data_IF_504721339539
#
_entry.id   IF_504721339539
#
_cell.length_a   1.000
_cell.length_b   1.000
_cell.length_c   1.000
_cell.angle_alpha   90.00
_cell.angle_beta   90.00
_cell.angle_gamma   90.00
#
_symmetry.space_group_name_H-M   'P 1'
#
loop_
_entity.id
_entity.type
_entity.pdbx_description
1 polymer ?
#
# COMPACT_ATOMS: atom_id res chain seq x y z
N UNK A 1 10.46 -2.42 -26.45
CA UNK A 1 10.76 -2.44 -28.01
C UNK A 1 12.14 -2.41 -27.93
N UNK A 2 13.42 -2.91 -28.83
CA UNK A 2 14.70 -2.86 -29.35
C UNK A 2 14.88 -1.12 -29.11
N UNK A 3 13.81 -0.07 -29.28
CA UNK A 3 14.59 1.41 -29.27
C UNK A 3 14.36 1.59 -27.71
N UNK A 4 13.95 1.05 -27.14
CA UNK A 4 13.97 1.39 -25.60
C UNK A 4 14.67 0.49 -24.49
N UNK A 5 14.97 -0.21 -25.03
CA UNK A 5 16.15 -0.88 -24.63
C UNK A 5 17.53 -0.17 -24.08
N UNK A 6 18.08 -0.06 -22.75
CA UNK A 6 18.67 0.69 -21.99
C UNK A 6 20.55 0.60 -22.83
N UNK A 7 20.99 1.74 -23.13
CA UNK A 7 22.29 1.77 -23.46
C UNK A 7 23.10 0.96 -23.14
N UNK A 8 23.83 0.01 -23.69
CA UNK A 8 24.81 -1.15 -23.55
C UNK A 8 23.84 -2.32 -22.53
N UNK A 9 22.71 -2.59 -22.90
CA UNK A 9 22.26 -3.73 -22.03
C UNK A 9 22.15 -4.91 -23.11
N UNK A 10 22.18 -6.02 -22.59
CA UNK A 10 21.56 -6.86 -23.39
C UNK A 10 20.13 -7.39 -23.48
N UNK A 11 19.40 -7.09 -23.12
CA UNK A 11 18.03 -7.23 -22.09
C UNK A 11 17.87 -6.27 -21.30
N UNK A 12 16.50 -5.88 -21.76
CA UNK A 12 15.54 -4.86 -20.58
C UNK A 12 14.27 -5.29 -20.76
N UNK A 13 14.28 -5.39 -19.33
CA UNK A 13 12.48 -5.77 -19.00
C UNK A 13 11.88 -4.49 -17.94
N UNK A 14 10.61 -4.40 -18.22
CA UNK A 14 9.97 -3.23 -17.53
C UNK A 14 8.52 -3.51 -16.71
N UNK A 15 8.30 -3.24 -15.96
CA UNK A 15 7.37 -3.81 -14.81
C UNK A 15 6.07 -2.42 -15.58
N UNK A 16 5.08 -2.76 -16.28
CA UNK A 16 4.12 -1.46 -16.49
C UNK A 16 2.90 -2.07 -15.80
N UNK A 17 2.43 -0.84 -15.01
CA UNK A 17 1.34 -0.73 -14.02
C UNK A 17 0.06 -0.07 -14.67
N UNK A 18 -1.37 -0.74 -14.80
CA UNK A 18 -2.27 -0.13 -15.18
C UNK A 18 -2.53 0.66 -14.19
N UNK A 19 -3.22 1.87 -14.52
CA UNK A 19 -3.66 3.07 -13.89
C UNK A 19 -5.46 3.15 -14.16
N UNK A 20 -6.21 4.00 -13.29
CA UNK A 20 -7.59 4.28 -14.03
C UNK A 20 -8.44 4.47 -15.17
N UNK A 21 -7.19 5.46 -15.89
CA UNK A 21 -7.20 5.43 -17.22
C UNK A 21 -7.29 5.01 -18.15
N UNK A 22 -6.80 3.72 -17.83
CA UNK A 22 -5.99 2.52 -18.67
C UNK A 22 -4.60 2.76 -19.57
N UNK A 23 -3.76 4.37 -18.77
CA UNK A 23 -2.62 3.91 -18.79
C UNK A 23 -1.92 3.34 -18.49
N UNK A 24 -0.57 2.83 -18.70
CA UNK A 24 0.44 1.92 -18.32
C UNK A 24 1.62 3.07 -17.73
N UNK A 25 1.96 2.59 -16.70
CA UNK A 25 2.61 3.34 -15.70
C UNK A 25 4.14 2.31 -15.86
N UNK A 26 5.10 2.77 -16.23
CA UNK A 26 6.39 2.02 -15.79
C UNK A 26 7.20 1.98 -14.04
N UNK A 27 6.89 0.82 -13.75
CA UNK A 27 7.31 1.08 -12.56
C UNK A 27 8.42 0.44 -11.64
N UNK A 28 9.25 -0.06 -12.67
CA UNK A 28 10.35 -0.82 -12.27
C UNK A 28 10.96 -1.26 -13.83
N UNK A 29 12.66 -1.22 -13.62
CA UNK A 29 13.26 -2.15 -14.61
C UNK A 29 14.27 -2.85 -14.37
N UNK A 30 14.75 -3.98 -14.72
CA UNK A 30 15.65 -4.83 -15.16
C UNK A 30 16.51 -5.30 -16.02
N UNK A 31 17.77 -4.77 -16.01
CA UNK A 31 18.32 -4.92 -17.14
C UNK A 31 19.06 -5.78 -17.27
N UNK A 32 19.92 -6.54 -18.06
CA UNK A 32 20.78 -7.83 -18.18
C UNK A 32 22.24 -7.21 -19.05
N UNK A 33 22.65 -6.60 -18.37
CA UNK A 33 23.99 -5.78 -19.21
C UNK A 33 25.41 -6.86 -19.59
N UNK A 34 24.88 -8.41 -19.37
CA UNK A 34 26.17 -9.05 -20.01
C UNK A 34 27.41 -8.82 -19.20
N UNK A 35 28.26 -8.86 -20.16
CA UNK A 35 29.90 -8.44 -19.66
C UNK A 35 30.32 -6.56 -19.78
N UNK A 36 29.40 -6.18 -20.52
CA UNK A 36 29.34 -4.88 -21.58
C UNK A 36 30.04 -3.56 -20.51
N UNK A 37 29.56 -3.25 -19.48
CA UNK A 37 29.79 -2.44 -18.43
C UNK A 37 31.01 -3.13 -18.17
N UNK A 38 30.87 -4.57 -17.22
CA UNK A 38 32.26 -5.00 -16.82
C UNK A 38 33.44 -4.93 -17.47
N UNK A 39 33.29 -5.19 -18.92
CA UNK A 39 34.50 -5.13 -20.04
C UNK A 39 35.29 -3.16 -19.55
N UNK A 40 34.29 -2.68 -19.61
CA UNK A 40 34.60 -1.15 -19.35
C UNK A 40 35.10 -0.10 -18.30
N UNK A 41 34.74 -0.84 -17.25
CA UNK A 41 35.27 -0.87 -15.83
C UNK A 41 36.12 -1.60 -15.54
N UNK A 42 36.61 -2.99 -15.89
CA UNK A 42 37.49 -3.29 -15.42
C UNK A 42 37.19 -4.56 -14.10
N UNK A 43 35.74 -4.96 -14.58
CA UNK A 43 34.93 -5.65 -13.16
C UNK A 43 35.36 -6.70 -13.40
N UNK A 44 36.34 -7.49 -12.35
CA UNK A 44 36.68 -9.25 -12.82
C UNK A 44 36.82 -9.90 -11.33
N UNK A 45 36.32 -11.00 -11.52
CA UNK A 45 36.61 -12.11 -10.04
C UNK A 45 37.67 -12.87 -10.41
N UNK A 46 38.13 -14.13 -9.35
CA UNK A 46 39.24 -15.06 -9.67
C UNK A 46 37.83 -15.98 -9.90
N UNK A 47 38.30 -16.55 -10.75
CA UNK A 47 37.27 -18.28 -10.63
C UNK A 47 37.69 -19.07 -9.95
N UNK A 48 36.77 -20.18 -10.02
CA UNK A 48 37.20 -21.24 -8.74
C UNK A 48 38.27 -22.38 -9.89
N UNK A 49 38.51 -22.21 -11.32
CA UNK A 49 39.24 -22.82 -12.29
C UNK A 49 40.65 -22.30 -12.30
N UNK A 50 40.41 -21.18 -11.53
CA UNK A 50 41.88 -19.84 -11.53
C UNK A 50 41.86 -19.14 -12.89
N UNK A 51 42.81 -18.07 -12.34
CA UNK A 51 42.37 -16.43 -13.36
C UNK A 51 41.51 -16.34 -12.93
N UNK A 52 41.38 -14.45 -13.80
CA UNK A 52 40.40 -13.32 -14.00
C UNK A 52 39.54 -13.68 -15.08
N UNK A 53 38.19 -13.76 -14.72
CA UNK A 53 37.37 -13.22 -15.60
C UNK A 53 36.25 -12.14 -15.51
N UNK A 54 36.04 -11.40 -16.44
CA UNK A 54 34.91 -10.77 -16.49
C UNK A 54 33.21 -10.92 -16.10
N UNK A 55 32.87 -10.42 -14.90
CA UNK A 55 31.66 -10.56 -14.42
C UNK A 55 30.57 -9.94 -15.61
N UNK A 56 29.92 -11.09 -15.41
CA UNK A 56 28.15 -10.65 -15.73
C UNK A 56 27.72 -9.63 -15.08
N UNK A 57 26.78 -8.93 -15.55
CA UNK A 57 26.01 -7.63 -14.40
C UNK A 57 24.57 -7.36 -14.40
N UNK A 58 23.83 -7.21 -13.75
CA UNK A 58 22.59 -7.10 -13.70
C UNK A 58 22.34 -5.60 -13.06
N UNK A 59 21.42 -4.70 -13.41
CA UNK A 59 20.67 -3.92 -13.22
C UNK A 59 19.37 -3.43 -12.51
N UNK A 60 19.00 -3.05 -11.24
CA UNK A 60 17.40 -2.77 -11.18
C UNK A 60 17.27 -1.66 -10.81
N UNK A 61 16.34 -0.94 -11.69
CA UNK A 61 16.04 0.65 -10.44
C UNK A 61 14.11 0.06 -10.62
N UNK A 62 13.95 1.37 -9.33
CA UNK A 62 12.93 1.87 -8.98
C UNK A 62 12.86 2.95 -8.25
N UNK A 63 11.55 3.81 -8.71
CA UNK A 63 11.81 4.90 -8.21
C UNK A 63 10.62 5.54 -7.52
N UNK A 64 11.01 6.71 -6.58
CA UNK A 64 9.69 7.46 -6.09
C UNK A 64 8.40 7.85 -6.98
N UNK A 65 8.39 7.67 -8.04
CA UNK A 65 7.52 7.25 -9.33
C UNK A 65 6.33 5.69 -8.61
N UNK A 66 6.85 4.81 -7.70
CA UNK A 66 5.70 4.51 -7.46
C UNK A 66 5.02 4.97 -6.50
N UNK A 67 5.02 6.50 -5.72
CA UNK A 67 4.32 6.76 -4.63
C UNK A 67 3.12 7.12 -5.95
N UNK A 68 3.30 8.00 -7.07
CA UNK A 68 2.38 8.22 -7.95
C UNK A 68 1.38 7.29 -8.57
N UNK A 69 2.01 6.17 -8.64
CA UNK A 69 1.66 4.81 -9.02
C UNK A 69 0.26 4.08 -8.03
N UNK A 70 0.41 4.32 -6.56
CA UNK A 70 -0.35 3.93 -5.70
C UNK A 70 -1.20 4.97 -5.86
N UNK A 71 -1.69 6.09 -5.80
CA UNK A 71 -2.23 7.42 -5.79
C UNK A 71 -3.02 7.01 -6.82
N UNK A 72 -2.74 6.79 -8.18
CA UNK A 72 -3.43 6.68 -9.59
C UNK A 72 -3.73 5.23 -9.73
N UNK A 73 -3.30 4.52 -8.96
CA UNK A 73 -4.31 3.12 -9.00
C UNK A 73 -5.35 2.93 -8.39
N UNK A 74 -4.86 3.64 -7.02
CA UNK A 74 -6.29 3.03 -5.63
C UNK A 74 -7.11 4.23 -4.94
N UNK A 75 -6.18 5.93 -5.35
CA UNK A 75 -7.36 6.68 -5.23
C UNK A 75 -8.10 7.01 -5.38
N UNK A 76 -9.44 8.09 -4.75
CA UNK A 76 -10.33 7.90 -5.00
C UNK A 76 -10.81 9.83 -5.07
N UNK A 77 -11.87 9.84 -5.21
CA UNK A 77 -12.69 12.00 -5.66
C UNK A 77 -12.20 12.31 -3.82
N UNK A 78 -12.32 10.97 -2.92
CA UNK A 78 -11.92 11.62 -1.01
C UNK A 78 -10.84 11.91 -0.96
N UNK A 79 -9.90 11.18 -1.72
CA UNK A 79 -8.33 11.61 -2.15
C UNK A 79 -7.57 10.03 -1.88
N UNK A 80 -6.07 9.56 -0.94
CA UNK A 80 -5.77 8.63 -0.99
C UNK A 80 -6.60 7.14 -0.45
N UNK A 81 -6.04 6.16 -0.70
CA UNK A 81 -6.15 4.63 -0.34
C UNK A 81 -5.03 3.69 -0.47
N UNK A 82 -4.48 4.02 0.88
CA UNK A 82 -3.59 3.24 1.14
C UNK A 82 -3.84 1.53 1.37
N UNK A 83 -3.23 1.12 0.47
CA UNK A 83 -3.30 -0.25 0.64
C UNK A 83 -2.48 -0.74 2.00
N UNK A 84 -2.91 -1.67 2.71
CA UNK A 84 -2.67 -1.68 4.25
C UNK A 84 -0.86 -1.79 4.93
N UNK A 85 -0.12 -2.67 4.07
CA UNK A 85 0.94 -3.20 3.87
C UNK A 85 1.78 -2.15 4.26
N UNK A 86 1.83 -0.71 2.98
CA UNK A 86 2.87 0.39 2.98
C UNK A 86 1.75 1.31 3.23
N UNK A 87 0.83 1.52 4.26
CA UNK A 87 0.31 2.26 4.86
C UNK A 87 1.18 2.95 6.01
N UNK A 88 1.03 4.71 5.66
CA UNK A 88 2.29 4.87 7.44
C UNK A 88 1.29 4.93 8.74
N UNK A 89 -0.23 4.83 8.57
CA UNK A 89 -1.15 4.91 9.95
C UNK A 89 -1.61 3.80 9.01
N UNK A 90 -1.69 2.44 9.83
CA UNK A 90 -2.51 1.26 9.18
C UNK A 90 -4.45 1.87 9.66
N UNK A 91 -4.33 2.16 10.83
CA UNK A 91 -5.37 2.42 11.78
C UNK A 91 -5.46 3.95 12.54
N UNK A 92 -6.68 4.42 12.35
CA UNK A 92 -6.69 5.93 13.16
C UNK A 92 -7.92 5.40 14.67
N UNK A 93 -7.21 5.64 15.54
CA UNK A 93 -8.52 6.12 16.68
C UNK A 93 -9.23 7.17 16.78
N UNK A 94 -10.28 7.68 16.39
CA UNK A 94 -11.35 8.64 16.58
C UNK A 94 -11.84 8.88 17.71
N UNK A 95 -11.89 9.24 19.31
CA UNK A 95 -12.95 9.01 19.81
C UNK A 95 -14.05 9.84 19.80
N UNK A 96 -15.11 9.37 20.08
CA UNK A 96 -16.34 9.89 19.84
C UNK A 96 -16.88 10.58 21.19
N UNK A 97 -17.43 11.79 21.64
CA UNK A 97 -17.57 12.86 22.89
C UNK A 97 -16.27 12.37 23.89
N UNK A 98 -15.10 13.06 22.80
CA UNK A 98 -13.68 12.58 24.11
C UNK A 98 -14.07 13.24 25.04
N UNK A 99 -14.38 14.43 25.53
CA UNK A 99 -14.76 14.97 26.64
C UNK A 99 -15.39 14.62 27.77
N UNK A 100 -16.43 13.02 27.72
CA UNK A 100 -16.75 12.00 28.36
C UNK A 100 -15.31 11.18 29.14
N UNK A 101 -15.48 11.44 30.49
CA UNK A 101 -14.93 10.42 31.15
C UNK A 101 -14.71 9.15 30.83
N UNK A 102 -13.30 8.42 30.71
CA UNK A 102 -13.35 6.90 30.24
C UNK A 102 -13.23 6.90 28.86
N UNK A 103 -13.03 7.87 28.06
CA UNK A 103 -12.94 7.65 26.21
C UNK A 103 -11.91 7.60 25.83
N UNK A 104 -10.90 8.82 26.18
CA UNK A 104 -9.69 8.92 26.05
C UNK A 104 -8.41 7.83 26.77
N UNK A 105 -9.00 7.26 28.00
CA UNK A 105 -8.37 6.18 28.76
C UNK A 105 -8.56 4.86 27.71
N UNK A 106 -9.90 4.62 27.25
CA UNK A 106 -10.09 3.46 26.33
C UNK A 106 -9.84 3.64 25.08
N UNK A 107 -9.07 4.39 24.55
CA UNK A 107 -8.68 5.16 23.07
C UNK A 107 -7.23 4.70 23.20
N UNK A 108 -6.68 5.08 24.39
CA UNK A 108 -5.18 5.29 24.79
C UNK A 108 -5.14 3.49 24.69
N UNK A 109 -5.61 2.88 25.58
CA UNK A 109 -5.21 1.28 25.51
C UNK A 109 -5.56 0.43 24.67
N UNK A 110 -6.87 0.71 23.53
CA UNK A 110 -6.80 0.57 22.72
C UNK A 110 -5.49 0.53 21.46
N UNK A 111 -5.01 1.66 21.77
CA UNK A 111 -3.97 1.79 20.38
C UNK A 111 -2.54 1.44 21.04
N UNK A 112 -2.33 1.34 22.65
CA UNK A 112 -1.26 0.71 22.93
C UNK A 112 -1.36 -1.19 22.67
N UNK A 113 -2.67 -1.81 22.67
CA UNK A 113 -2.78 -3.36 22.63
C UNK A 113 -2.40 -3.32 20.84
N UNK A 114 -3.05 -2.55 20.35
CA UNK A 114 -2.90 -2.54 18.49
C UNK A 114 -1.55 -2.27 18.32
N UNK A 115 -0.51 -1.31 19.13
CA UNK A 115 1.03 -1.03 18.59
C UNK A 115 1.43 -2.10 19.61
N UNK A 116 1.24 -3.00 20.21
CA UNK A 116 1.95 -4.05 20.80
C UNK A 116 1.79 -5.18 19.88
N UNK A 117 0.79 -5.62 19.23
CA UNK A 117 0.39 -6.82 18.33
C UNK A 117 1.14 -5.90 17.04
N UNK A 118 2.25 -5.02 16.39
CA UNK A 118 2.64 -4.47 15.58
C UNK A 118 1.99 -3.67 14.04
N UNK A 119 0.86 -2.91 14.60
CA UNK A 119 -0.17 -2.36 14.17
C UNK A 119 0.23 -0.71 13.83
N UNK A 120 0.34 -0.31 12.81
CA UNK A 120 0.82 1.52 12.82
C UNK A 120 -0.40 2.22 13.47
N UNK A 121 -0.39 2.73 14.22
CA UNK A 121 -1.80 3.30 14.98
C UNK A 121 -1.75 4.98 14.91
N UNK A 122 -2.88 6.06 14.55
CA UNK A 122 -2.72 6.95 15.44
C UNK A 122 -3.85 7.39 15.98
N UNK A 123 -4.13 8.15 17.10
CA UNK A 123 -5.00 8.37 18.24
C UNK A 123 -5.00 9.85 17.80
N UNK A 124 -6.28 10.03 16.86
CA UNK A 124 -6.75 11.82 17.15
C UNK A 124 -6.91 11.92 18.00
N UNK A 125 -6.63 12.80 19.02
CA UNK A 125 -7.28 13.47 20.14
C UNK A 125 -6.85 15.08 19.88
N UNK A 126 -6.91 15.45 18.36
CA UNK A 126 -7.08 17.02 18.58
C UNK A 126 -8.55 17.38 18.73
N UNK A 127 -9.06 18.68 18.81
CA UNK A 127 -10.14 19.16 19.30
C UNK A 127 -10.95 19.58 17.93
N UNK A 128 -10.85 19.05 17.40
CA UNK A 128 -11.46 18.91 15.87
C UNK A 128 -12.73 18.37 15.78
N UNK A 129 -13.75 18.61 15.47
CA UNK A 129 -15.04 17.54 15.02
C UNK A 129 -14.93 16.30 14.20
N UNK A 130 -15.18 15.18 15.07
CA UNK A 130 -15.24 14.25 14.76
C UNK A 130 -15.78 14.10 12.81
N UNK A 131 -16.44 14.70 12.31
CA UNK A 131 -16.89 14.52 10.95
C UNK A 131 -15.25 15.71 10.31
N UNK A 132 -14.78 16.74 11.08
CA UNK A 132 -13.53 16.99 10.20
C UNK A 132 -12.47 15.84 10.11
N UNK A 133 -12.60 15.31 11.40
CA UNK A 133 -11.32 14.39 11.50
C UNK A 133 -11.57 12.64 10.48
N UNK A 134 -12.85 12.68 10.30
CA UNK A 134 -13.30 11.97 9.13
C UNK A 134 -12.87 11.68 8.28
N UNK A 135 -13.03 13.33 7.69
CA UNK A 135 -12.83 13.41 6.32
C UNK A 135 -11.13 14.03 6.30
N UNK A 136 -10.84 14.71 6.91
CA UNK A 136 -9.48 14.52 7.28
C UNK A 136 -8.25 13.09 6.88
N UNK A 137 -9.21 11.80 7.76
CA UNK A 137 -8.20 10.71 7.80
C UNK A 137 -8.40 9.81 6.63
N UNK A 138 -9.95 10.11 6.02
CA UNK A 138 -10.04 9.68 4.62
C UNK A 138 -9.33 9.80 3.33
N UNK A 139 -8.97 11.59 3.53
CA UNK A 139 -8.49 12.53 2.43
C UNK A 139 -7.02 11.80 2.37
N UNK A 140 -6.09 11.34 3.37
CA UNK A 140 -4.57 10.47 4.05
C UNK A 140 -4.75 8.96 3.84
N UNK A 141 -6.00 8.65 3.44
CA UNK A 141 -6.39 7.16 2.67
C UNK A 141 -5.98 6.14 4.04
N UNK A 142 -6.00 6.93 5.39
CA UNK A 142 -5.88 5.71 6.42
C UNK A 142 -6.88 4.06 6.15
N UNK A 143 -6.16 2.88 5.65
CA UNK A 143 -7.17 1.60 5.54
C UNK A 143 -8.11 1.44 6.74
N UNK A 144 -8.31 1.89 7.70
CA UNK A 144 -9.29 1.90 8.95
C UNK A 144 -9.50 2.83 10.01
N UNK A 145 -10.50 3.47 9.54
CA UNK A 145 -10.68 4.15 10.53
C UNK A 145 -11.95 3.31 12.24
N UNK A 146 -11.03 3.60 13.16
CA UNK A 146 -11.88 3.26 14.66
C UNK A 146 -12.23 4.27 14.98
N UNK A 147 -13.94 4.26 15.43
CA UNK A 147 -14.30 5.05 15.73
C UNK A 147 -15.05 4.79 17.20
N UNK A 148 -14.83 5.09 18.32
CA UNK A 148 -15.08 4.59 19.88
C UNK A 148 -15.52 5.55 20.82
N UNK A 149 -16.91 5.81 21.24
CA UNK A 149 -17.18 6.26 22.23
C UNK A 149 -17.71 5.73 23.02
N UNK A 150 -18.67 6.70 24.19
CA UNK A 150 -19.22 5.92 25.56
C UNK A 150 -20.30 5.04 25.39
N UNK A 151 -21.27 5.01 24.24
CA UNK A 151 -22.01 3.83 24.22
C UNK A 151 -21.47 2.33 23.54
N UNK A 152 -20.18 2.38 22.92
CA UNK A 152 -19.62 1.33 22.25
C UNK A 152 -18.45 1.17 23.22
N UNK A 153 -18.06 1.77 24.42
CA UNK A 153 -16.90 1.32 25.56
C UNK A 153 -18.43 0.48 26.10
N UNK A 154 -19.45 1.17 26.59
CA UNK A 154 -20.41 0.16 27.72
C UNK A 154 -20.88 -1.19 26.84
N UNK A 155 -21.27 -1.06 25.04
CA UNK A 155 -21.70 -2.27 24.96
C UNK A 155 -20.18 -3.51 24.56
N UNK A 156 -19.06 -3.02 24.60
CA UNK A 156 -18.24 -3.93 24.15
C UNK A 156 -17.48 -3.66 23.09
N UNK A 157 -17.78 -2.82 22.14
CA UNK A 157 -17.93 -2.81 20.81
C UNK A 157 -17.17 -1.97 20.64
N UNK A 158 -16.40 -1.83 19.16
CA UNK A 158 -15.62 -0.47 18.56
C UNK A 158 -16.81 -0.34 16.95
N UNK A 159 -16.78 0.41 16.23
CA UNK A 159 -16.93 0.56 14.94
C UNK A 159 -15.87 1.37 13.79
N UNK A 160 -15.48 0.23 13.52
CA UNK A 160 -14.73 0.22 11.97
C UNK A 160 -15.05 0.84 10.68
N UNK A 161 -14.86 1.35 10.25
CA UNK A 161 -14.56 1.98 9.15
C UNK A 161 -13.90 2.28 8.19
N UNK A 162 -14.32 1.01 6.80
CA UNK A 162 -13.30 1.01 5.51
C UNK A 162 -12.76 2.20 4.99
N UNK A 163 -12.07 2.48 4.63
CA UNK A 163 -11.24 3.49 3.47
C UNK A 163 -11.88 2.84 2.02
N UNK A 164 -11.89 2.26 1.77
CA UNK A 164 -11.42 1.46 0.37
C UNK A 164 -13.12 1.27 -0.04
N UNK A 165 -14.14 0.57 0.87
CA UNK A 165 -15.51 0.76 0.53
C UNK A 165 -16.47 1.29 0.89
N UNK A 166 -16.25 2.14 2.12
CA UNK A 166 -16.51 3.42 3.45
C UNK A 166 -17.20 2.62 3.72
N UNK A 167 -17.75 0.50 3.92
CA UNK A 167 -18.37 0.30 5.09
C UNK A 167 -18.01 0.27 6.11
N UNK A 168 -18.97 0.51 6.83
CA UNK A 168 -18.83 0.32 8.63
C UNK A 168 -19.01 -0.78 9.24
N UNK A 169 -18.36 -1.16 9.94
CA UNK A 169 -18.24 -2.65 10.68
C UNK A 169 -18.45 -2.69 12.36
N UNK A 170 -19.03 -3.36 12.70
CA UNK A 170 -18.99 -3.12 14.64
C UNK A 170 -18.01 -4.81 14.74
N UNK A 171 -16.86 -4.40 15.73
CA UNK A 171 -16.51 -5.23 16.42
C UNK A 171 -16.05 -4.79 17.70
N UNK A 172 -15.98 -6.78 18.52
CA UNK A 172 -16.16 -6.28 19.82
C UNK A 172 -14.37 -5.69 20.11
N UNK A 173 -14.42 -5.36 21.47
CA UNK A 173 -13.52 -4.46 21.81
C UNK A 173 -12.57 -5.67 22.55
N UNK A 174 -13.02 -6.91 23.15
CA UNK A 174 -12.34 -7.98 24.02
C UNK A 174 -11.44 -8.45 22.68
N UNK A 175 -11.56 -8.94 21.41
CA UNK A 175 -10.78 -8.69 20.37
C UNK A 175 -10.34 -8.48 19.57
N UNK A 176 -9.90 -7.04 19.58
CA UNK A 176 -10.03 -5.87 18.80
C UNK A 176 -8.77 -6.10 18.17
N UNK A 177 -7.52 -6.26 19.04
CA UNK A 177 -6.26 -7.34 17.89
C UNK A 177 -6.44 -8.33 16.79
N UNK A 178 -6.70 -8.68 17.22
CA UNK A 178 -7.56 -10.10 16.00
C UNK A 178 -8.12 -9.35 15.19
N UNK A 179 -9.56 -9.05 15.56
CA UNK A 179 -9.95 -8.23 14.35
C UNK A 179 -9.82 -7.00 13.48
N UNK A 180 -8.97 -6.18 13.91
CA UNK A 180 -8.25 -5.47 13.22
C UNK A 180 -7.41 -5.99 12.03
N UNK A 181 -6.56 -6.08 12.97
CA UNK A 181 -5.53 -7.90 12.07
C UNK A 181 -6.37 -8.18 10.98
N UNK A 182 -7.50 -9.33 11.13
CA UNK A 182 -8.57 -9.61 9.96
C UNK A 182 -8.79 -8.72 9.01
N UNK A 183 -9.39 -7.62 9.83
CA UNK A 183 -9.91 -6.66 9.02
C UNK A 183 -9.15 -5.98 7.56
N UNK A 184 -7.77 -5.80 8.47
CA UNK A 184 -6.23 -4.94 7.45
C UNK A 184 -6.30 -5.96 6.51
N UNK A 185 -6.08 -7.19 7.17
CA UNK A 185 -5.76 -8.75 6.11
C UNK A 185 -6.97 -8.54 5.02
N UNK A 186 -8.05 -8.45 5.58
CA UNK A 186 -9.12 -8.33 4.00
C UNK A 186 -9.07 -7.09 3.39
N UNK A 187 -8.55 -5.64 3.75
CA UNK A 187 -8.77 -4.75 3.25
C UNK A 187 -7.48 -4.62 1.64
N UNK A 188 -6.71 -5.30 2.52
CA UNK A 188 -5.07 -5.64 1.45
C UNK A 188 -5.83 -6.59 0.42
N UNK A 189 -6.39 -7.59 0.74
CA UNK A 189 -6.91 -9.05 -0.73
C UNK A 189 -7.94 -7.97 -1.29
N UNK A 190 -9.06 -7.20 -0.55
CA UNK A 190 -9.96 -6.86 -2.16
C UNK A 190 -9.57 -5.88 -2.35
N UNK A 191 -8.41 -4.93 -1.83
CA UNK A 191 -7.75 -4.04 -3.43
C UNK A 191 -6.81 -4.64 -3.84
N UNK A 192 -6.14 -5.51 -3.83
CA UNK A 192 -5.00 -6.21 -4.69
C UNK A 192 -6.53 -7.04 -5.85
N UNK A 193 -7.56 -7.35 -5.34
CA UNK A 193 -8.97 -8.49 -6.10
C UNK A 193 -9.18 -6.91 -7.38
N UNK A 194 -9.50 -6.45 -6.59
CA UNK A 194 -10.44 -5.18 -7.25
C UNK A 194 -8.99 -4.57 -8.55
N UNK A 195 -8.22 -4.25 -8.05
CA UNK A 195 -7.40 -4.09 -9.30
C UNK A 195 -6.86 -4.79 -10.04
N UNK A 196 -6.85 -6.67 -9.82
CA UNK A 196 -6.63 -7.29 -10.67
C UNK A 196 -7.79 -7.50 -11.52
N UNK A 197 -9.17 -7.80 -11.36
CA UNK A 197 -10.32 -7.66 -11.69
C UNK A 197 -9.82 -6.70 -12.97
N UNK A 198 -9.67 -5.32 -12.57
CA UNK A 198 -9.73 -4.37 -13.38
C UNK A 198 -8.61 -4.44 -14.55
N UNK A 199 -7.68 -4.82 -14.45
CA UNK A 199 -6.52 -5.04 -15.32
C UNK A 199 -7.02 -6.16 -15.88
N UNK A 200 -7.64 -7.59 -15.86
CA UNK A 200 -8.07 -8.91 -16.60
C UNK A 200 -8.93 -8.26 -17.06
N UNK A 201 -10.03 -7.27 -17.57
CA UNK A 201 -11.11 -6.86 -17.88
C UNK A 201 -10.78 -5.91 -18.72
N UNK A 202 -9.42 -5.60 -19.03
CA UNK A 202 -8.83 -4.83 -19.83
C UNK A 202 -8.10 -5.60 -20.91
N UNK A 203 -7.65 -6.62 -20.85
CA UNK A 203 -6.70 -7.67 -21.77
C UNK A 203 -7.94 -7.98 -22.68
N UNK A 204 -7.52 -7.50 -23.62
CA UNK A 204 -7.87 -7.82 -25.21
C UNK A 204 -6.67 -8.72 -26.23
N UNK A 205 -7.31 -9.48 -26.99
CA UNK A 205 -6.94 -10.30 -27.67
C UNK A 205 -7.17 -9.95 -29.03
N UNK A 206 -5.98 -9.43 -29.85
CA UNK A 206 -5.82 -9.46 -31.26
C UNK A 206 -5.09 -9.91 -32.33
N UNK A 207 -6.12 -11.17 -33.36
CA UNK A 207 -5.23 -11.88 -34.42
C UNK A 207 -4.36 -10.96 -35.01
N UNK A 208 -5.14 -9.73 -35.36
CA UNK A 208 -4.47 -8.66 -36.88
C UNK A 208 -4.49 -7.27 -36.35
N UNK A 209 -3.89 -6.30 -37.21
CA UNK A 209 -3.96 -4.99 -36.99
C UNK A 209 -5.01 -4.76 -36.90
N UNK A 210 -6.58 -4.81 -36.81
CA UNK A 210 -8.11 -4.65 -37.49
C UNK A 210 -8.38 -4.85 -36.32
N UNK A 211 -7.98 -5.80 -35.13
CA UNK A 211 -9.02 -6.49 -34.33
C UNK A 211 -8.58 -5.55 -32.62
#
# INVERSE_FOLDING_TARGET
TEKERFAGAVATYTMEAMMRDGKSLQSGTSHYLGQNFAKAFNIEYQSNEGGLQTAYTTSFGVSTRLIGAIIMTHGDERGLVFPPVIAPTQCVIVPIAARKAGVIEACEALKKDLEGAGIRVTLDSTDNSPGWKFNEWEMKGVPVRIELGPRDIEAGKMLCARRDTLEKVEMPLENAVESVKALLATVQKDMLDAARKRRDSRIVYADDMAG
#
